data_IF_547234699484
#
_entry.id   IF_547234699484
#
_cell.length_a   1.000
_cell.length_b   1.000
_cell.length_c   1.000
_cell.angle_alpha   90.00
_cell.angle_beta   90.00
_cell.angle_gamma   90.00
#
_symmetry.space_group_name_H-M   'P 1'
#
loop_
_entity.id
_entity.type
_entity.pdbx_description
1 polymer ?
#
# COMPACT_ATOMS: atom_id res chain seq x y z
N UNK A 1 -11.99 21.85 -7.16
CA UNK A 1 -12.07 20.59 -6.58
C UNK A 1 -11.52 19.33 -7.77
N UNK A 2 -10.29 19.37 -8.39
CA UNK A 2 -9.86 18.38 -9.18
C UNK A 2 -10.29 17.35 -8.28
N UNK A 3 -10.84 16.17 -9.13
CA UNK A 3 -10.65 14.76 -8.38
C UNK A 3 -9.62 14.03 -9.16
N UNK A 4 -8.90 13.71 -8.37
CA UNK A 4 -7.38 13.44 -8.27
C UNK A 4 -7.48 12.05 -8.81
N UNK A 5 -7.62 11.91 -10.37
CA UNK A 5 -7.62 10.64 -11.21
C UNK A 5 -6.99 9.62 -11.06
N UNK A 6 -7.24 9.05 -10.16
CA UNK A 6 -6.47 7.54 -9.59
C UNK A 6 -6.24 6.92 -10.38
N UNK A 7 -5.75 6.00 -11.05
CA UNK A 7 -4.85 5.31 -11.92
C UNK A 7 -6.34 3.68 -11.53
N UNK A 8 -6.92 3.28 -12.27
CA UNK A 8 -7.65 2.11 -12.05
C UNK A 8 -7.10 0.92 -13.22
N UNK A 9 -6.74 -0.50 -12.42
CA UNK A 9 -6.10 -1.46 -13.03
C UNK A 9 -7.33 -2.52 -12.86
N UNK A 10 -7.61 -3.35 -13.96
CA UNK A 10 -8.83 -4.27 -13.69
C UNK A 10 -7.69 -5.44 -13.90
N UNK A 11 -8.47 -6.73 -13.90
CA UNK A 11 -7.80 -8.09 -14.51
C UNK A 11 -6.45 -8.24 -13.69
N UNK A 12 -5.99 -7.44 -12.60
CA UNK A 12 -4.71 -7.88 -11.82
C UNK A 12 -4.85 -9.10 -11.45
N UNK A 13 -6.24 -9.11 -10.54
CA UNK A 13 -6.49 -9.96 -9.14
C UNK A 13 -8.09 -10.49 -9.49
N UNK A 14 -8.04 -11.93 -9.31
CA UNK A 14 -8.92 -12.46 -9.25
C UNK A 14 -9.76 -12.59 -7.64
N UNK A 15 -10.98 -12.37 -7.31
CA UNK A 15 -11.64 -12.47 -6.37
C UNK A 15 -12.73 -13.86 -6.10
N UNK A 16 -12.32 -15.05 -6.47
CA UNK A 16 -13.61 -15.69 -6.58
C UNK A 16 -13.24 -15.94 -7.88
N UNK A 17 -12.78 -15.95 -8.26
CA UNK A 17 -13.26 -15.81 -10.23
C UNK A 17 -13.90 -15.17 -10.78
N UNK A 18 -13.59 -13.29 -9.89
CA UNK A 18 -14.18 -12.36 -10.92
C UNK A 18 -12.74 -11.30 -10.58
N UNK A 19 -12.97 -10.40 -11.52
CA UNK A 19 -11.79 -9.25 -11.75
C UNK A 19 -12.46 -8.57 -10.93
N UNK A 20 -11.19 -7.84 -10.15
CA UNK A 20 -11.39 -6.60 -9.16
C UNK A 20 -10.63 -5.47 -9.48
N UNK A 21 -10.35 -4.37 -9.21
CA UNK A 21 -10.13 -2.89 -9.56
C UNK A 21 -9.08 -2.84 -8.09
N UNK A 22 -7.40 -2.83 -8.64
CA UNK A 22 -6.56 -2.29 -8.33
C UNK A 22 -6.32 -0.66 -8.60
N UNK A 23 -6.48 -0.32 -7.17
CA UNK A 23 -6.58 1.76 -7.60
C UNK A 23 -4.68 2.39 -6.84
N UNK A 24 -4.28 3.13 -7.71
CA UNK A 24 -2.80 3.27 -7.80
C UNK A 24 -2.02 2.28 -8.76
N UNK A 25 -0.72 3.06 -8.60
CA UNK A 25 0.33 2.43 -9.22
C UNK A 25 1.06 1.70 -8.05
N UNK A 26 1.76 0.54 -8.54
CA UNK A 26 2.64 -0.43 -7.49
C UNK A 26 4.04 0.20 -7.35
N UNK A 27 4.51 -0.42 -6.38
CA UNK A 27 5.80 0.17 -6.20
C UNK A 27 6.72 -0.21 -6.96
N UNK A 28 7.78 0.70 -7.61
CA UNK A 28 8.68 -0.18 -8.51
C UNK A 28 9.84 -0.47 -7.77
N UNK A 29 11.04 -1.12 -8.14
CA UNK A 29 12.75 -0.96 -7.42
C UNK A 29 13.53 -0.18 -7.30
N UNK A 30 13.84 0.13 -6.61
CA UNK A 30 14.59 1.52 -6.08
C UNK A 30 14.08 2.70 -6.08
N UNK A 31 12.37 2.71 -5.73
CA UNK A 31 11.85 3.55 -5.36
C UNK A 31 11.63 3.67 -4.05
N UNK A 32 11.58 5.04 -3.77
CA UNK A 32 11.79 5.42 -2.13
C UNK A 32 10.27 4.98 -1.30
N UNK A 33 10.12 4.33 -0.76
CA UNK A 33 8.87 3.87 0.37
C UNK A 33 7.88 4.87 0.86
N UNK A 34 7.18 5.08 0.31
CA UNK A 34 6.50 6.22 1.09
C UNK A 34 5.89 5.87 2.39
N UNK A 35 5.96 6.70 3.50
CA UNK A 35 5.45 6.54 4.75
C UNK A 35 4.11 6.05 4.83
N UNK A 36 3.82 5.63 5.92
CA UNK A 36 2.27 5.16 6.67
C UNK A 36 1.88 4.71 7.92
N UNK A 37 0.80 5.04 8.36
CA UNK A 37 0.28 4.87 9.67
C UNK A 37 -0.85 3.89 9.84
N UNK A 38 0.07 3.03 10.65
CA UNK A 38 -1.11 1.51 10.26
C UNK A 38 -1.63 1.45 12.09
N UNK A 39 -2.76 0.88 12.53
CA UNK A 39 -3.17 0.45 13.72
C UNK A 39 -2.58 -1.16 14.04
N UNK A 40 -2.46 -1.43 14.92
CA UNK A 40 -1.90 -2.55 15.59
C UNK A 40 -3.19 -3.17 16.23
N UNK A 41 -3.44 -4.76 16.44
CA UNK A 41 -4.40 -5.08 17.06
C UNK A 41 -4.65 -5.18 18.35
N UNK A 42 -3.76 -4.17 19.05
CA UNK A 42 -4.08 -3.42 20.80
C UNK A 42 -4.58 -1.95 20.11
N UNK A 43 -4.52 -1.42 19.13
CA UNK A 43 -5.12 -0.56 18.67
C UNK A 43 -4.46 0.84 18.99
N UNK A 44 -3.42 0.61 19.44
CA UNK A 44 -2.31 1.67 19.52
C UNK A 44 -1.70 1.72 17.69
N UNK A 45 -1.33 3.26 17.86
CA UNK A 45 -0.56 3.54 16.79
C UNK A 45 0.88 2.95 16.03
N UNK A 46 0.78 3.03 14.54
CA UNK A 46 2.73 2.63 14.33
C UNK A 46 2.99 3.20 13.40
N UNK A 47 3.81 4.24 13.19
CA UNK A 47 4.44 5.08 12.14
C UNK A 47 5.70 4.23 11.34
N UNK A 48 5.03 3.14 10.35
CA UNK A 48 5.74 2.15 9.09
C UNK A 48 7.04 2.37 9.30
N UNK A 49 7.66 3.51 8.44
CA UNK A 49 8.95 3.54 8.26
C UNK A 49 9.87 4.04 9.63
N UNK A 50 9.27 4.98 9.99
CA UNK A 50 10.08 5.82 11.21
C UNK A 50 9.96 4.58 12.36
N UNK A 51 9.31 3.87 12.53
CA UNK A 51 9.17 2.81 13.93
C UNK A 51 10.20 1.42 13.47
N UNK A 52 10.62 1.38 11.96
CA UNK A 52 11.47 0.27 11.15
C UNK A 52 12.51 0.85 10.86
N UNK A 53 13.25 2.12 11.36
CA UNK A 53 14.38 2.77 11.04
C UNK A 53 15.80 1.80 11.28
N UNK A 54 16.37 1.19 10.08
CA UNK A 54 17.92 0.69 10.58
C UNK A 54 17.48 -1.15 10.27
N UNK A 55 16.21 -1.50 9.58
CA UNK A 55 16.27 -2.67 9.36
C UNK A 55 15.28 -2.90 8.05
N UNK A 56 15.24 -4.50 7.49
CA UNK A 56 14.72 -4.53 6.70
C UNK A 56 13.28 -4.89 6.76
N UNK A 57 12.40 -4.34 6.14
CA UNK A 57 10.85 -4.54 6.66
C UNK A 57 9.95 -5.48 4.94
N UNK A 58 9.30 -6.06 5.46
CA UNK A 58 8.64 -6.76 3.94
C UNK A 58 7.46 -6.64 4.45
N UNK A 59 6.29 -6.66 3.48
CA UNK A 59 5.07 -6.13 3.15
C UNK A 59 4.38 -7.41 2.61
N UNK A 60 3.65 -8.12 2.97
CA UNK A 60 3.56 -9.32 2.35
C UNK A 60 1.70 -9.77 3.05
#
# INVERSE_FOLDING_TARGET
MEAMKYMERQGLIEVGGKDVTVVGPDMEIGQQAPDFIVIKPDYSQYEGLKETAGIVRILA
#
